data_IF_556861426864
#
_entry.id   IF_556861426864
#
_cell.length_a   1.000
_cell.length_b   1.000
_cell.length_c   1.000
_cell.angle_alpha   90.00
_cell.angle_beta   90.00
_cell.angle_gamma   90.00
#
_symmetry.space_group_name_H-M   'P 1'
#
loop_
_entity.id
_entity.type
_entity.pdbx_description
1 polymer ?
#
# COMPACT_ATOMS: atom_id res chain seq x y z
N UNK A 1 7.39 -23.84 13.51
CA UNK A 1 8.01 -23.89 12.36
C UNK A 1 6.34 -23.19 11.40
N UNK A 2 6.68 -22.61 10.39
CA UNK A 2 5.02 -22.31 9.64
C UNK A 2 5.20 -22.67 8.45
N UNK A 3 4.33 -22.96 7.97
CA UNK A 3 4.08 -23.86 7.22
C UNK A 3 3.15 -23.21 6.43
N UNK A 4 3.24 -22.43 4.92
CA UNK A 4 2.26 -21.99 3.83
C UNK A 4 2.65 -22.22 2.40
N UNK A 5 1.51 -21.91 1.74
CA UNK A 5 1.29 -21.62 0.02
C UNK A 5 1.13 -20.73 -0.49
N UNK A 6 2.18 -20.09 -1.38
CA UNK A 6 1.70 -18.62 -1.96
C UNK A 6 1.04 -19.22 -3.31
N UNK A 7 -0.70 -19.43 -3.43
CA UNK A 7 -1.61 -19.50 -4.29
C UNK A 7 -0.97 -18.24 -5.25
N UNK A 8 -1.06 -16.94 -5.28
CA UNK A 8 -0.71 -16.18 -6.51
C UNK A 8 0.28 -14.97 -5.95
N UNK A 9 0.65 -14.48 -6.69
CA UNK A 9 1.62 -12.81 -6.38
C UNK A 9 1.12 -11.82 -7.27
N UNK A 10 1.62 -10.42 -7.13
CA UNK A 10 1.33 -9.62 -7.81
C UNK A 10 2.37 -8.44 -7.22
N UNK A 11 2.81 -7.87 -7.74
CA UNK A 11 4.24 -6.66 -7.15
C UNK A 11 4.06 -5.60 -8.10
N UNK A 12 4.43 -4.08 -7.56
CA UNK A 12 4.67 -2.63 -8.59
C UNK A 12 5.61 -2.25 -7.97
N UNK A 13 6.73 -1.78 -8.96
CA UNK A 13 7.65 -0.93 -8.74
C UNK A 13 8.13 0.10 -9.69
N UNK A 14 8.52 1.29 -9.84
CA UNK A 14 9.12 1.93 -11.27
C UNK A 14 9.67 1.18 -11.81
N UNK A 15 9.16 1.28 -13.28
CA UNK A 15 9.40 0.65 -14.39
C UNK A 15 9.29 -0.91 -13.76
N UNK A 16 8.46 -1.44 -12.84
CA UNK A 16 8.40 -2.91 -13.07
C UNK A 16 6.61 -2.87 -12.80
N UNK A 17 5.79 -3.49 -13.53
CA UNK A 17 4.79 -4.00 -13.06
C UNK A 17 4.24 -4.78 -13.96
N UNK A 18 4.54 -5.22 -15.01
CA UNK A 18 4.08 -6.80 -15.03
C UNK A 18 4.89 -7.93 -14.36
N UNK A 19 4.20 -9.07 -14.82
CA UNK A 19 4.91 -10.36 -14.37
C UNK A 19 6.33 -10.80 -14.67
N UNK A 20 6.38 -10.47 -15.97
CA UNK A 20 7.45 -10.93 -17.37
C UNK A 20 8.64 -9.70 -16.71
N UNK A 21 8.68 -8.47 -16.49
CA UNK A 21 9.12 -7.70 -16.19
C UNK A 21 10.19 -8.22 -14.34
N UNK A 22 8.68 -8.75 -14.09
CA UNK A 22 9.23 -9.33 -12.26
C UNK A 22 10.53 -10.35 -12.76
N UNK A 23 9.98 -11.36 -13.45
CA UNK A 23 10.48 -12.71 -13.70
C UNK A 23 12.06 -12.27 -13.92
N UNK A 24 12.26 -11.56 -15.48
CA UNK A 24 13.30 -10.91 -15.76
C UNK A 24 14.12 -9.91 -14.90
N UNK A 25 13.88 -9.32 -13.89
CA UNK A 25 14.16 -8.85 -12.74
C UNK A 25 15.20 -9.76 -11.39
N UNK A 26 14.17 -11.19 -11.35
CA UNK A 26 14.31 -11.45 -10.54
C UNK A 26 15.78 -12.63 -10.75
N UNK A 27 16.05 -12.34 -12.01
CA UNK A 27 17.31 -13.54 -12.75
C UNK A 27 18.78 -12.19 -12.81
N UNK A 28 18.26 -10.67 -12.91
CA UNK A 28 18.91 -10.15 -12.63
C UNK A 28 18.46 -9.03 -11.77
N UNK A 29 19.06 -9.29 -10.60
CA UNK A 29 18.11 -8.28 -9.80
C UNK A 29 19.04 -6.28 -9.44
N UNK A 30 18.17 -5.44 -9.66
CA UNK A 30 18.75 -4.14 -9.22
C UNK A 30 17.74 -3.18 -8.83
N UNK A 31 17.85 -2.19 -7.65
CA UNK A 31 17.26 -1.61 -7.41
C UNK A 31 16.21 -0.91 -7.97
N UNK A 32 14.82 -1.00 -7.84
CA UNK A 32 13.90 0.25 -8.75
C UNK A 32 14.55 1.40 -8.97
N UNK A 33 14.47 2.15 -10.13
CA UNK A 33 14.50 3.87 -9.84
C UNK A 33 13.04 4.58 -9.98
N UNK A 34 12.80 5.48 -9.80
CA UNK A 34 12.03 6.42 -10.44
C UNK A 34 10.70 6.87 -9.50
N UNK A 35 10.03 7.97 -9.79
CA UNK A 35 9.11 8.53 -8.85
C UNK A 35 7.41 8.38 -9.16
N UNK A 36 7.64 7.20 -10.80
CA UNK A 36 6.31 6.91 -10.75
C UNK A 36 5.48 6.30 -9.72
N UNK A 37 4.60 6.41 -9.99
CA UNK A 37 3.25 6.26 -9.12
C UNK A 37 2.25 5.49 -9.89
N UNK A 38 1.45 3.64 -9.66
CA UNK A 38 0.57 3.00 -10.38
C UNK A 38 -0.61 4.02 -10.31
N UNK A 39 -1.41 3.90 -11.74
CA UNK A 39 -2.58 4.99 -12.02
C UNK A 39 -3.67 4.67 -11.00
N UNK A 40 -3.70 3.32 -10.47
CA UNK A 40 -4.73 2.81 -9.49
C UNK A 40 -6.25 2.56 -10.25
N UNK A 41 -6.45 2.37 -11.45
CA UNK A 41 -7.28 2.05 -12.28
C UNK A 41 -8.70 1.52 -11.68
N UNK A 42 -8.41 0.46 -10.58
CA UNK A 42 -9.51 -0.06 -9.93
C UNK A 42 -10.04 0.45 -8.76
N UNK A 43 -9.86 1.46 -8.36
CA UNK A 43 -10.31 2.93 -7.44
C UNK A 43 -11.25 3.49 -8.10
N UNK A 44 -12.14 4.10 -7.64
CA UNK A 44 -13.03 5.22 -8.10
C UNK A 44 -12.11 6.40 -7.87
N UNK A 45 -12.21 7.32 -8.85
CA UNK A 45 -11.24 8.73 -8.95
C UNK A 45 -11.76 9.29 -7.59
N UNK A 46 -12.57 9.63 -7.09
CA UNK A 46 -12.84 10.19 -5.55
C UNK A 46 -11.97 9.81 -4.82
N UNK A 47 -11.66 8.74 -4.23
CA UNK A 47 -11.08 7.99 -3.02
C UNK A 47 -9.56 7.86 -3.48
N UNK A 48 -9.22 7.71 -4.92
CA UNK A 48 -7.89 8.11 -5.42
C UNK A 48 -6.93 9.38 -5.07
N UNK A 49 -7.84 10.20 -5.13
CA UNK A 49 -7.00 11.65 -4.43
C UNK A 49 -6.87 11.60 -3.25
N UNK A 50 -7.09 10.85 -2.46
CA UNK A 50 -7.01 10.72 -0.71
C UNK A 50 -5.72 9.46 -0.65
N UNK A 51 -5.01 8.67 -1.70
CA UNK A 51 -3.63 7.71 -1.31
C UNK A 51 -2.62 8.52 -2.12
N UNK A 52 -1.72 8.47 -1.35
CA UNK A 52 -0.25 8.75 -2.04
C UNK A 52 -0.02 7.85 -2.48
N UNK A 53 1.38 7.88 -3.13
CA UNK A 53 2.46 7.49 -3.48
C UNK A 53 2.43 6.25 -2.85
N UNK A 54 2.60 5.74 -1.75
CA UNK A 54 2.71 4.58 -1.08
C UNK A 54 1.73 3.75 -1.09
N UNK A 55 0.93 4.22 -0.70
CA UNK A 55 -0.83 3.61 -0.76
C UNK A 55 -1.12 3.52 -1.78
N UNK A 56 -0.98 4.05 -3.21
CA UNK A 56 -1.23 3.65 -4.59
C UNK A 56 -0.71 2.51 -5.02
N UNK A 57 0.85 2.47 -4.08
CA UNK A 57 1.51 1.22 -4.67
C UNK A 57 1.13 -0.48 -4.19
N UNK A 58 0.77 -0.09 -3.18
CA UNK A 58 0.34 -0.73 -1.89
C UNK A 58 -0.94 -1.80 -1.91
N UNK A 59 -2.16 -0.57 -2.65
CA UNK A 59 -3.67 -1.04 -2.84
C UNK A 59 -3.33 -1.37 -4.62
N UNK A 60 -2.64 -1.29 -5.47
CA UNK A 60 -2.23 -1.59 -6.77
C UNK A 60 -1.78 -3.17 -7.00
N UNK A 61 -0.93 -3.12 -5.74
CA UNK A 61 -0.72 -4.73 -5.26
C UNK A 61 -1.71 -5.32 -4.73
N UNK A 62 -2.73 -5.10 -4.24
CA UNK A 62 -3.40 -5.70 -3.51
C UNK A 62 -4.69 -5.80 -4.75
N UNK A 63 -4.98 -5.43 -5.40
CA UNK A 63 -5.70 -5.13 -6.74
C UNK A 63 -5.81 -6.14 -7.34
N UNK A 64 -4.66 -6.30 -7.48
CA UNK A 64 -4.13 -7.49 -8.91
C UNK A 64 -3.86 -9.00 -8.53
N UNK A 65 -3.79 -8.97 -7.16
CA UNK A 65 -3.59 -10.25 -6.64
C UNK A 65 -4.99 -10.38 -5.66
N UNK A 66 -5.98 -10.12 -5.82
CA UNK A 66 -7.30 -10.46 -5.11
C UNK A 66 -7.44 -11.30 -6.10
N UNK A 67 -8.70 -12.22 -5.11
CA UNK A 67 -9.29 -13.33 -6.03
C UNK A 67 -10.72 -12.54 -6.18
N UNK A 68 -11.10 -13.62 -7.10
CA UNK A 68 -12.63 -13.26 -7.91
C UNK A 68 -13.37 -12.81 -7.09
N UNK A 69 -13.86 -13.00 -5.92
CA UNK A 69 -14.84 -12.77 -4.90
C UNK A 69 -14.84 -11.16 -4.49
N UNK A 70 -13.51 -10.46 -4.42
CA UNK A 70 -13.39 -9.06 -4.83
C UNK A 70 -14.16 -8.46 -2.91
N UNK A 71 -14.56 -7.95 -3.12
CA UNK A 71 -15.74 -6.74 -2.08
C UNK A 71 -16.22 -8.07 -0.50
N UNK A 72 -16.68 -9.16 -1.31
CA UNK A 72 -17.20 -10.16 -0.25
C UNK A 72 -15.88 -11.45 -0.05
N UNK A 73 -15.06 -11.44 -0.10
CA UNK A 73 -13.96 -12.14 0.23
C UNK A 73 -13.90 -11.65 1.83
N UNK A 74 -13.37 -12.88 2.38
CA UNK A 74 -13.43 -13.15 3.95
C UNK A 74 -12.57 -13.34 3.77
N UNK A 75 -11.27 -12.87 3.16
CA UNK A 75 -9.78 -13.03 3.23
C UNK A 75 -9.29 -12.06 4.53
N UNK A 76 -8.50 -12.94 5.60
CA UNK A 76 -7.89 -11.60 5.91
C UNK A 76 -6.57 -11.10 5.56
N UNK A 77 -6.70 -9.63 5.60
CA UNK A 77 -5.79 -9.07 4.83
C UNK A 77 -4.47 -8.34 5.85
N UNK A 78 -3.21 -8.64 5.60
CA UNK A 78 -2.23 -7.95 6.41
C UNK A 78 -1.44 -7.06 5.51
N UNK A 79 -1.26 -6.05 5.59
CA UNK A 79 -0.08 -4.74 5.35
C UNK A 79 0.90 -4.36 6.28
N UNK A 80 2.10 -4.62 5.33
CA UNK A 80 3.13 -4.29 6.55
C UNK A 80 3.77 -3.67 5.82
N UNK A 81 4.74 -2.57 6.64
CA UNK A 81 5.15 -1.57 6.03
C UNK A 81 6.38 -1.66 7.49
N UNK A 82 7.69 -1.00 6.95
CA UNK A 82 8.93 -0.93 7.89
C UNK A 82 8.24 0.66 8.86
N UNK A 83 8.32 1.31 7.22
CA UNK A 83 8.09 2.82 8.11
C UNK A 83 6.36 3.57 8.18
N UNK A 84 5.78 2.95 7.63
CA UNK A 84 4.41 3.54 7.03
C UNK A 84 4.96 4.66 6.05
N UNK A 85 3.36 5.82 6.12
CA UNK A 85 3.66 6.35 4.81
C UNK A 85 4.25 7.38 5.82
N UNK A 86 5.86 7.42 6.18
CA UNK A 86 6.45 8.75 6.76
C UNK A 86 6.17 9.57 5.98
N UNK A 87 6.33 10.16 5.06
CA UNK A 87 6.52 11.66 4.19
C UNK A 87 5.17 12.21 4.79
N UNK A 88 4.05 11.94 5.09
CA UNK A 88 3.24 12.39 5.67
C UNK A 88 3.32 12.83 6.88
N UNK A 89 3.75 11.67 8.03
CA UNK A 89 4.17 11.84 9.49
C UNK A 89 5.59 13.74 9.05
N UNK A 90 6.24 13.67 8.85
CA UNK A 90 6.86 14.64 8.28
C UNK A 90 6.74 15.72 8.27
N UNK A 91 5.41 15.59 7.09
CA UNK A 91 4.87 17.15 6.91
C UNK A 91 3.92 17.49 7.87
N UNK A 92 3.52 16.98 8.73
CA UNK A 92 2.74 17.24 10.00
C UNK A 92 3.45 17.90 10.97
N UNK A 93 4.65 16.85 11.10
CA UNK A 93 5.67 17.72 11.99
C UNK A 93 6.21 19.11 11.73
N UNK A 94 6.68 19.35 10.20
CA UNK A 94 6.98 20.38 9.98
C UNK A 94 6.00 22.02 9.54
N UNK A 95 4.72 21.11 9.61
CA UNK A 95 3.67 22.18 10.14
C UNK A 95 3.61 22.74 12.02
N UNK A 96 3.53 21.67 12.39
CA UNK A 96 3.57 21.93 13.82
C UNK A 96 4.89 22.51 14.62
N UNK A 97 6.28 22.43 13.75
CA UNK A 97 7.72 22.76 13.92
C UNK A 97 7.00 24.73 13.74
N UNK A 98 6.30 25.26 12.38
CA UNK A 98 6.02 26.30 12.06
C UNK A 98 4.82 27.20 12.14
N UNK A 99 3.96 26.15 13.35
CA UNK A 99 3.01 27.08 13.98
C UNK A 99 1.91 26.98 12.88
N UNK A 100 1.97 26.09 12.01
CA UNK A 100 0.96 26.31 10.91
C UNK A 100 0.32 25.21 11.46
N UNK A 101 -1.73 25.67 11.47
CA UNK A 101 -2.48 24.29 11.53
C UNK A 101 -2.37 23.40 10.80
N UNK A 102 -2.69 22.07 11.67
CA UNK A 102 -2.74 20.87 11.21
C UNK A 102 -4.14 20.63 10.42
N UNK A 103 -3.91 20.00 9.27
CA UNK A 103 -4.99 19.67 8.48
C UNK A 103 -5.58 17.58 9.39
N UNK A 104 -6.84 18.28 9.41
CA UNK A 104 -7.73 16.98 10.14
C UNK A 104 -7.47 15.56 9.35
N UNK A 105 -7.69 16.15 8.02
CA UNK A 105 -7.40 14.65 7.16
C UNK A 105 -6.17 14.10 6.86
N UNK A 106 -4.91 14.81 6.72
CA UNK A 106 -3.63 14.67 6.74
C UNK A 106 -3.40 13.90 8.00
N UNK A 107 -3.63 14.41 9.14
CA UNK A 107 -3.65 14.04 10.56
C UNK A 107 -4.17 12.39 10.56
N UNK A 108 -5.61 12.14 9.98
CA UNK A 108 -6.32 10.99 10.12
C UNK A 108 -6.01 9.76 9.27
N UNK A 109 -5.15 10.48 8.05
CA UNK A 109 -4.17 9.71 7.14
C UNK A 109 -2.76 9.22 7.55
N UNK A 110 -2.22 9.63 8.84
CA UNK A 110 -1.12 9.42 9.00
C UNK A 110 -0.72 8.49 10.35
N UNK A 111 -1.77 7.68 10.48
CA UNK A 111 -1.86 6.11 11.06
C UNK A 111 -1.08 5.09 10.10
N UNK A 112 -0.96 4.36 11.12
CA UNK A 112 -0.39 3.18 10.32
C UNK A 112 -0.74 2.14 9.12
N UNK A 113 -2.13 2.40 9.67
CA UNK A 113 -3.15 1.09 9.19
C UNK A 113 -4.09 2.53 8.54
N UNK A 114 -3.66 3.32 7.91
CA UNK A 114 -4.55 4.34 6.87
C UNK A 114 -4.24 3.61 5.45
N UNK A 115 -3.14 2.97 4.83
CA UNK A 115 -3.30 2.47 3.67
C UNK A 115 -4.33 1.26 4.01
N UNK A 116 -3.91 0.02 4.47
CA UNK A 116 -5.25 -0.82 4.65
C UNK A 116 -6.95 -0.34 4.91
N UNK A 117 -7.20 0.41 5.78
CA UNK A 117 -8.39 0.77 6.07
C UNK A 117 -8.66 2.02 5.07
N UNK A 118 -8.08 2.50 4.01
CA UNK A 118 -8.56 3.05 2.60
C UNK A 118 -8.51 2.18 1.53
N UNK A 119 -7.89 1.01 1.54
CA UNK A 119 -8.06 -0.40 0.19
C UNK A 119 -9.71 -0.65 0.55
N UNK A 120 -9.77 -1.15 2.36
CA UNK A 120 -10.77 -1.88 2.53
C UNK A 120 -12.45 -0.72 2.14
N UNK A 121 -12.03 0.09 2.89
CA UNK A 121 -13.36 1.23 2.18
C UNK A 121 -13.46 1.69 0.58
N UNK A 122 -12.25 1.09 -0.01
CA UNK A 122 -12.30 1.83 -1.17
C UNK A 122 -13.05 0.42 -2.55
N UNK A 123 -12.62 -0.41 -1.49
CA UNK A 123 -12.84 -2.05 -2.28
C UNK A 123 -14.33 -3.00 -1.45
N UNK A 124 -14.80 -2.04 -0.47
CA UNK A 124 -15.97 -2.37 0.09
C UNK A 124 -15.73 -3.44 0.79
N UNK A 125 -14.24 -4.18 1.23
CA UNK A 125 -13.86 -5.23 2.13
C UNK A 125 -14.38 -4.91 3.53
N UNK A 126 -14.90 -6.10 3.73
CA UNK A 126 -14.97 -5.96 5.55
C UNK A 126 -14.93 -6.63 5.86
N UNK A 127 -14.18 -7.70 5.65
CA UNK A 127 -13.12 -8.73 6.09
C UNK A 127 -11.85 -8.18 7.35
N UNK A 128 -11.57 -8.92 8.03
CA UNK A 128 -10.25 -8.52 9.12
C UNK A 128 -9.41 -7.93 8.13
N UNK A 129 -9.28 -6.98 8.66
CA UNK A 129 -7.76 -6.28 8.05
C UNK A 129 -6.48 -6.02 9.00
N UNK A 130 -5.24 -5.92 8.90
CA UNK A 130 -3.77 -5.83 10.15
C UNK A 130 -3.40 -5.01 9.49
N UNK A 131 -2.70 -3.84 10.35
CA UNK A 131 -0.84 -3.37 9.95
C UNK A 131 -0.29 -3.51 10.47
N UNK A 132 1.15 -4.14 9.73
CA UNK A 132 1.88 -4.37 10.69
C UNK A 132 3.47 -3.37 10.44
N UNK A 133 4.74 -3.34 12.03
CA UNK A 133 5.56 -2.85 11.15
C UNK A 133 6.29 -4.16 12.42
N UNK A 134 7.72 -4.52 11.91
CA UNK A 134 8.63 -4.43 12.97
C UNK A 134 10.19 -4.49 12.42
N UNK A 135 9.61 -3.36 11.83
CA UNK A 135 11.38 -2.98 11.75
C UNK A 135 12.39 -3.46 10.44
N UNK A 136 13.70 -3.74 10.91
CA UNK A 136 13.85 -5.07 9.50
C UNK A 136 13.52 -6.20 9.27
N UNK A 137 12.38 -6.77 10.30
CA UNK A 137 11.85 -8.22 10.38
C UNK A 137 10.55 -7.88 9.71
N UNK A 138 10.21 -6.45 8.98
CA UNK A 138 9.02 -6.25 7.98
C UNK A 138 9.06 -6.66 6.88
N UNK A 139 10.34 -6.93 6.10
CA UNK A 139 10.58 -7.01 4.88
C UNK A 139 11.64 -7.33 4.08
#
# INVERSE_FOLDING_TARGET
MIEFSIVDWAAWAPGLSERSQWLGWADAPYPPQGEDTPALAEIPAMQRRRIERLGRMAIQAACWCEDGQGADSQVPLVFASRHGDVARSMDLLGALASDQPLSPTGFGLSVHNAIAALYSIARGHRGNYLALAAGQATV
#
